data_IF_917258125744
#
_entry.id   IF_917258125744
#
_cell.length_a   1.000
_cell.length_b   1.000
_cell.length_c   1.000
_cell.angle_alpha   90.00
_cell.angle_beta   90.00
_cell.angle_gamma   90.00
#
_symmetry.space_group_name_H-M   'P 1'
#
loop_
_entity.id
_entity.type
_entity.pdbx_description
1 polymer ?
#
# COMPACT_ATOMS: atom_id res chain seq x y z
N UNK A 1 -4.10 18.65 -13.75
CA UNK A 1 -5.12 18.05 -14.16
C UNK A 1 -4.78 16.76 -12.59
N UNK A 2 -6.18 16.53 -12.05
CA UNK A 2 -6.02 15.17 -11.39
C UNK A 2 -6.87 14.38 -11.95
N UNK A 3 -6.27 13.49 -11.95
CA UNK A 3 -6.75 11.90 -12.60
C UNK A 3 -7.74 11.24 -11.22
N UNK A 4 -8.50 11.36 -11.06
CA UNK A 4 -9.56 10.85 -10.43
C UNK A 4 -9.57 8.81 -11.27
N UNK A 5 -9.14 8.09 -10.48
CA UNK A 5 -9.48 6.84 -11.01
C UNK A 5 -10.55 6.55 -10.42
N UNK A 6 -11.79 6.97 -11.19
CA UNK A 6 -13.42 6.78 -11.17
C UNK A 6 -13.33 5.19 -11.69
N UNK A 7 -13.33 4.26 -10.40
CA UNK A 7 -14.05 3.21 -10.60
C UNK A 7 -15.45 3.60 -10.39
N UNK A 8 -16.15 4.28 -10.84
CA UNK A 8 -17.32 4.52 -11.03
C UNK A 8 -18.91 5.02 -10.31
N UNK A 9 -19.03 6.10 -10.29
CA UNK A 9 -20.16 6.90 -9.57
C UNK A 9 -21.56 6.19 -9.96
N UNK A 10 -21.57 4.76 -10.94
CA UNK A 10 -22.61 4.02 -11.14
C UNK A 10 -22.49 3.27 -10.49
N UNK A 11 -21.61 2.68 -9.48
CA UNK A 11 -21.81 1.30 -8.45
C UNK A 11 -22.84 1.81 -7.16
N UNK A 12 -22.90 2.90 -7.09
CA UNK A 12 -23.66 3.75 -5.68
C UNK A 12 -24.93 3.37 -5.85
N UNK A 13 -25.47 2.86 -6.59
CA UNK A 13 -27.25 2.95 -6.72
C UNK A 13 -27.56 0.98 -6.23
N UNK A 14 -26.68 -0.03 -6.51
CA UNK A 14 -27.01 -1.19 -6.35
C UNK A 14 -27.01 -2.24 -5.35
N UNK A 15 -25.91 -1.39 -4.72
CA UNK A 15 -25.97 -2.08 -3.39
C UNK A 15 -26.23 -0.88 -1.89
N UNK A 16 -25.95 -1.23 -0.75
CA UNK A 16 -26.29 -0.21 0.41
C UNK A 16 -24.48 0.05 0.82
N UNK A 17 -23.52 0.34 0.15
CA UNK A 17 -22.19 0.11 0.51
C UNK A 17 -21.55 1.50 0.85
N UNK A 18 -21.60 2.15 1.98
CA UNK A 18 -20.91 3.72 1.47
C UNK A 18 -19.73 3.74 0.97
N UNK A 19 -19.52 4.68 0.32
CA UNK A 19 -17.74 5.29 -0.51
C UNK A 19 -17.02 5.23 0.33
N UNK A 20 -17.09 5.22 1.68
CA UNK A 20 -15.99 5.03 2.62
C UNK A 20 -15.56 3.64 3.08
N UNK A 21 -16.42 3.28 3.00
CA UNK A 21 -16.40 1.20 2.73
C UNK A 21 -15.67 0.87 1.49
N UNK A 22 -16.57 1.42 0.12
CA UNK A 22 -16.18 0.91 -1.31
C UNK A 22 -14.40 1.43 -0.98
N UNK A 23 -14.23 2.37 -0.73
CA UNK A 23 -12.75 2.92 -1.24
C UNK A 23 -11.88 2.38 -0.30
N UNK A 24 -11.82 2.21 1.08
CA UNK A 24 -11.29 1.19 2.01
C UNK A 24 -11.37 0.03 1.44
N UNK A 25 -11.87 -0.53 0.69
CA UNK A 25 -11.83 -1.74 0.26
C UNK A 25 -10.89 -2.02 -1.18
N UNK A 26 -10.94 -1.57 -2.25
CA UNK A 26 -10.17 -1.01 -3.03
C UNK A 26 -8.58 -0.88 -2.96
N UNK A 27 -8.94 0.33 -1.81
CA UNK A 27 -7.11 0.13 -0.96
C UNK A 27 -6.30 -0.66 -0.69
N UNK A 28 -7.23 -1.44 0.46
CA UNK A 28 -6.67 -2.99 0.46
C UNK A 28 -6.68 -3.88 -0.81
N UNK A 29 -6.96 -3.71 -1.49
CA UNK A 29 -6.86 -4.72 -2.71
C UNK A 29 -5.70 -4.33 -3.57
N UNK A 30 -5.59 -3.22 -3.92
CA UNK A 30 -4.10 -2.50 -4.42
C UNK A 30 -3.19 -2.74 -3.40
N UNK A 31 -3.70 -2.25 -2.34
CA UNK A 31 -2.30 -2.77 -1.45
C UNK A 31 -1.75 -4.57 -1.21
N UNK A 32 -2.70 -5.22 -1.31
CA UNK A 32 -2.24 -7.13 -1.36
C UNK A 32 -1.66 -7.10 -2.32
N UNK A 33 -2.34 -6.59 -3.91
CA UNK A 33 -1.71 -6.88 -5.16
C UNK A 33 -0.05 -6.05 -5.08
N UNK A 34 0.26 -4.99 -4.44
CA UNK A 34 1.65 -4.75 -4.39
C UNK A 34 2.35 -5.34 -3.45
N UNK A 35 2.20 -5.71 -2.46
CA UNK A 35 2.59 -6.93 -1.43
C UNK A 35 2.92 -7.79 -2.75
N UNK A 36 1.64 -8.30 -2.78
CA UNK A 36 2.33 -9.69 -4.05
C UNK A 36 3.21 -9.74 -4.71
N UNK A 37 3.26 -8.40 -5.62
CA UNK A 37 4.04 -8.09 -6.75
C UNK A 37 5.25 -8.02 -6.56
N UNK A 38 5.72 -7.63 -4.58
CA UNK A 38 7.03 -7.10 -3.88
C UNK A 38 8.27 -8.44 -3.91
N UNK A 39 9.58 -7.70 -4.11
CA UNK A 39 10.18 -8.76 -3.83
C UNK A 39 10.65 -8.58 -2.81
N UNK A 40 10.65 -7.57 -1.82
CA UNK A 40 11.09 -7.27 -0.11
C UNK A 40 10.04 -6.60 0.38
N UNK A 41 9.80 -6.55 1.35
CA UNK A 41 8.90 -5.78 2.26
C UNK A 41 9.58 -5.09 3.75
N UNK A 42 9.18 -4.12 3.98
CA UNK A 42 9.80 -3.43 5.43
C UNK A 42 8.66 -2.73 5.88
N UNK A 43 8.30 -2.89 7.03
CA UNK A 43 7.30 -2.26 8.06
C UNK A 43 7.98 -1.28 8.60
N UNK A 44 7.58 0.06 8.70
CA UNK A 44 8.62 1.06 9.53
C UNK A 44 7.15 1.61 10.34
N UNK A 45 8.33 2.35 11.81
CA UNK A 45 7.58 3.40 12.44
C UNK A 45 6.83 4.64 11.50
N UNK A 46 6.31 5.53 12.54
CA UNK A 46 5.91 6.74 12.52
C UNK A 46 6.92 7.47 11.64
N UNK A 47 8.26 7.49 12.00
CA UNK A 47 9.56 8.26 11.65
C UNK A 47 10.61 7.74 10.36
N UNK A 48 9.62 6.42 9.65
CA UNK A 48 10.34 5.64 8.85
C UNK A 48 11.45 4.55 8.83
N UNK A 49 11.47 4.20 10.20
CA UNK A 49 12.75 3.42 10.92
C UNK A 49 12.14 1.90 10.63
N UNK A 50 12.55 1.59 10.35
CA UNK A 50 12.17 -0.26 10.06
C UNK A 50 11.92 -0.67 11.37
N UNK A 51 10.71 -1.38 11.62
CA UNK A 51 10.37 -1.92 13.29
C UNK A 51 10.83 -3.39 13.12
N UNK A 52 11.44 -3.63 14.28
CA UNK A 52 11.40 -4.84 15.00
C UNK A 52 10.47 -6.35 14.31
N UNK A 53 10.90 -7.44 13.98
CA UNK A 53 9.88 -8.67 13.15
C UNK A 53 8.97 -8.97 14.35
N UNK A 54 7.79 -8.92 14.10
CA UNK A 54 6.67 -9.24 14.79
C UNK A 54 6.33 -7.69 15.57
N UNK A 55 6.46 -6.69 15.56
CA UNK A 55 5.90 -5.20 16.24
C UNK A 55 5.26 -4.92 15.03
N UNK A 56 4.08 -3.93 14.90
CA UNK A 56 3.54 -3.03 14.36
C UNK A 56 4.18 -1.60 13.88
N UNK A 57 3.95 -1.31 12.74
CA UNK A 57 4.55 -0.15 12.57
C UNK A 57 3.10 1.23 11.52
N UNK A 58 3.13 2.02 11.20
CA UNK A 58 2.39 2.90 10.60
C UNK A 58 2.69 3.36 9.01
N UNK A 59 3.75 2.54 8.61
CA UNK A 59 4.06 2.51 7.10
C UNK A 59 4.51 1.47 6.40
N UNK A 60 4.52 1.17 5.50
CA UNK A 60 4.93 -0.25 4.93
C UNK A 60 5.36 0.75 3.70
N UNK A 61 6.59 -0.55 3.06
CA UNK A 61 7.94 0.55 2.11
C UNK A 61 8.11 -1.59 1.47
N UNK A 62 7.91 -1.62 0.26
CA UNK A 62 7.50 -2.61 -0.87
C UNK A 62 8.42 -2.03 -1.91
N UNK A 63 9.28 -2.94 -1.99
CA UNK A 63 10.23 -2.77 -2.94
C UNK A 63 9.18 -3.99 -4.57
N UNK A 64 9.47 -3.48 -5.72
CA UNK A 64 8.64 -4.03 -6.30
C UNK A 64 9.36 -4.02 -7.53
N UNK A 65 9.96 -5.29 -8.29
CA UNK A 65 10.38 -5.20 -9.63
C UNK A 65 9.81 -5.04 -10.83
N UNK A 66 9.57 -4.33 -11.79
CA UNK A 66 9.35 -4.04 -13.10
C UNK A 66 10.19 -4.74 -14.24
N UNK A 67 9.05 -5.58 -14.45
CA UNK A 67 9.75 -6.53 -15.36
C UNK A 67 9.70 -5.69 -17.41
N UNK A 68 10.56 -5.64 -18.26
CA UNK A 68 10.52 -5.08 -19.57
C UNK A 68 11.29 -5.57 -20.40
N UNK A 69 10.96 -5.72 -21.26
CA UNK A 69 11.91 -6.21 -22.32
C UNK A 69 13.76 -5.91 -22.12
N UNK A 70 13.67 -4.79 -21.99
CA UNK A 70 15.12 -4.68 -21.31
C UNK A 70 16.04 -5.01 -20.09
N UNK A 71 14.75 -5.19 -19.34
CA UNK A 71 15.51 -5.96 -18.34
C UNK A 71 14.54 -6.08 -16.90
N UNK A 72 15.26 -5.81 -16.12
CA UNK A 72 14.60 -5.40 -14.27
C UNK A 72 14.77 -4.40 -13.90
N UNK A 73 13.72 -3.42 -13.80
CA UNK A 73 13.93 -2.07 -12.94
C UNK A 73 13.29 -2.26 -11.81
N UNK A 74 13.32 -1.35 -10.49
CA UNK A 74 12.74 -1.69 -9.11
C UNK A 74 12.34 -0.04 -8.81
N UNK A 75 10.87 -0.31 -8.23
CA UNK A 75 10.56 0.80 -8.02
C UNK A 75 10.13 0.48 -6.53
N UNK A 76 10.10 1.28 -5.21
CA UNK A 76 9.78 1.54 -3.90
C UNK A 76 7.99 1.50 -3.98
N UNK A 77 7.19 0.77 -3.44
CA UNK A 77 5.90 1.63 -3.18
C UNK A 77 5.76 1.63 -1.73
N UNK A 78 5.40 2.92 -1.10
CA UNK A 78 5.13 3.12 0.34
C UNK A 78 3.74 3.45 0.21
N UNK A 79 3.02 2.92 1.56
CA UNK A 79 1.95 3.52 1.74
C UNK A 79 2.53 3.95 3.90
N UNK A 80 1.61 4.81 3.57
CA UNK A 80 1.58 5.53 4.98
C UNK A 80 0.21 6.73 5.35
N UNK A 81 -0.10 7.04 6.36
CA UNK A 81 -1.36 7.77 6.32
C UNK A 81 -0.65 9.30 7.02
N UNK A 82 -1.19 10.20 6.06
CA UNK A 82 -0.76 11.18 6.79
C UNK A 82 -2.60 12.94 6.69
N UNK A 83 -2.59 13.46 7.70
CA UNK A 83 -4.15 14.37 7.61
C UNK A 83 -5.32 12.78 7.54
N UNK A 84 -5.49 12.06 7.87
CA UNK A 84 -6.73 11.47 8.02
C UNK A 84 -6.61 10.24 6.45
N UNK A 85 -5.33 10.49 5.66
CA UNK A 85 -5.83 10.27 4.16
C UNK A 85 -4.40 8.80 4.10
N UNK A 86 -4.82 7.74 3.62
CA UNK A 86 -4.14 6.82 3.10
C UNK A 86 -3.23 7.15 1.75
N UNK A 87 -2.30 7.49 2.13
CA UNK A 87 -0.84 8.28 0.64
C UNK A 87 -0.22 6.57 0.08
N UNK A 88 -0.10 6.10 -1.16
CA UNK A 88 0.00 5.43 -1.71
C UNK A 88 1.71 6.10 -2.39
N UNK A 89 2.64 6.26 -2.03
CA UNK A 89 3.98 6.65 -2.37
C UNK A 89 4.94 5.94 -3.46
N UNK A 90 5.25 6.24 -4.65
CA UNK A 90 6.26 5.63 -5.40
C UNK A 90 7.69 6.53 -5.95
N UNK A 91 8.27 5.41 -5.91
CA UNK A 91 9.92 5.63 -5.74
C UNK A 91 10.31 4.81 -7.09
N UNK A 92 11.35 6.08 -8.30
CA UNK A 92 12.46 4.37 -8.99
C UNK A 92 13.18 4.48 -8.23
N UNK A 93 13.98 3.32 -8.05
CA UNK A 93 14.96 2.57 -7.53
C UNK A 93 16.25 2.08 -8.94
N UNK A 94 17.37 3.74 -8.65
CA UNK A 94 18.15 3.31 -9.82
C UNK A 94 19.50 2.24 -9.09
N UNK A 95 19.23 1.83 -7.73
CA UNK A 95 19.95 0.47 -6.91
C UNK A 95 19.21 0.33 -5.65
N UNK A 96 18.70 -0.79 -6.46
CA UNK A 96 17.51 -1.41 -5.16
C UNK A 96 18.26 -2.18 -3.81
N UNK A 97 19.36 -1.69 -3.22
CA UNK A 97 20.27 -2.07 -2.27
C UNK A 97 20.68 -0.42 -1.52
N UNK A 98 20.09 0.89 -2.13
CA UNK A 98 20.44 1.82 -1.73
C UNK A 98 19.35 2.98 -1.71
N UNK A 99 18.55 2.58 -0.53
CA UNK A 99 17.40 4.14 -0.39
C UNK A 99 17.45 5.20 -0.54
N UNK A 100 18.70 5.61 -0.39
CA UNK A 100 19.26 7.01 -0.77
C UNK A 100 19.16 7.52 -1.97
N UNK A 101 18.96 6.36 -3.42
CA UNK A 101 18.53 7.10 -4.51
C UNK A 101 17.66 6.66 -4.99
N UNK A 102 15.99 7.05 -3.91
CA UNK A 102 14.82 7.08 -4.45
C UNK A 102 14.41 7.97 -5.04
N UNK A 103 14.05 8.16 -6.24
CA UNK A 103 13.67 8.98 -7.43
C UNK A 103 12.19 9.35 -7.21
N UNK A 104 11.61 10.35 -6.39
CA UNK A 104 10.32 10.32 -6.31
C UNK A 104 9.59 10.43 -7.72
N UNK A 105 8.77 9.63 -7.97
CA UNK A 105 7.67 9.44 -8.73
C UNK A 105 6.29 10.08 -9.18
N UNK A 106 5.76 9.69 -7.87
CA UNK A 106 4.44 9.59 -7.23
C UNK A 106 3.98 9.75 -6.38
N UNK A 107 2.57 10.83 -5.97
CA UNK A 107 1.77 10.28 -4.64
C UNK A 107 0.19 10.53 -4.76
N UNK A 108 -0.28 9.74 -4.46
CA UNK A 108 -1.62 9.49 -4.74
C UNK A 108 -2.28 8.79 -3.58
N UNK A 109 -3.48 9.68 -2.79
CA UNK A 109 -4.09 9.41 -2.00
C UNK A 109 -5.37 8.60 -2.45
N UNK A 110 -4.88 7.16 -1.89
CA UNK A 110 -5.86 6.24 -2.23
C UNK A 110 -7.17 6.30 -1.42
N UNK A 111 -7.31 6.71 -0.31
CA UNK A 111 -8.20 6.42 0.69
C UNK A 111 -8.47 7.95 1.61
N UNK A 112 -9.40 8.45 1.93
CA UNK A 112 -9.91 9.54 2.76
C UNK A 112 -10.10 8.67 4.42
N UNK A 113 -10.72 10.12 5.18
CA UNK A 113 -11.02 9.14 6.64
C UNK A 113 -10.79 8.78 7.68
N UNK A 114 -9.23 8.24 6.97
CA UNK A 114 -9.01 6.82 7.73
C UNK A 114 -8.40 7.54 9.12
N UNK A 115 -9.01 6.78 10.69
CA UNK A 115 -8.69 7.32 11.84
C UNK A 115 -7.82 5.92 12.20
N UNK A 116 -7.01 4.90 11.52
CA UNK A 116 -6.41 3.93 12.04
C UNK A 116 -5.73 3.34 11.27
N UNK A 117 -4.27 3.32 11.39
CA UNK A 117 -3.65 2.23 10.07
C UNK A 117 -2.28 1.26 10.90
N UNK A 118 -2.32 0.36 10.46
CA UNK A 118 -1.33 -0.26 11.46
C UNK A 118 -1.15 -1.67 10.08
N UNK A 119 0.46 -1.69 10.28
CA UNK A 119 1.17 -2.73 9.22
C UNK A 119 1.62 -3.60 10.70
N UNK A 120 1.77 -4.99 9.84
CA UNK A 120 2.38 -6.20 10.96
C UNK A 120 3.17 -7.58 10.10
N UNK A 121 4.19 -7.65 10.25
CA UNK A 121 4.45 -8.54 9.70
C UNK A 121 5.81 -9.52 10.77
N UNK A 122 4.88 -10.78 10.76
CA UNK A 122 5.10 -11.99 11.82
C UNK A 122 6.15 -12.48 11.08
N UNK A 123 6.58 -12.60 9.85
CA UNK A 123 7.27 -13.69 9.50
C UNK A 123 7.93 -12.60 8.12
N UNK A 124 9.08 -12.65 7.74
CA UNK A 124 9.53 -12.19 5.85
C UNK A 124 9.13 -12.52 5.07
N UNK A 125 8.33 -11.31 4.25
CA UNK A 125 8.08 -11.11 3.61
C UNK A 125 6.14 -11.56 3.51
N UNK A 126 6.00 -11.79 4.66
CA UNK A 126 4.05 -11.86 5.08
C UNK A 126 3.75 -10.26 5.76
N UNK A 127 2.81 -9.96 5.14
CA UNK A 127 2.44 -8.71 6.09
C UNK A 127 0.58 -8.98 6.32
N UNK A 128 0.44 -8.23 7.02
CA UNK A 128 -1.06 -8.40 7.27
C UNK A 128 -1.34 -6.71 8.03
N UNK A 129 -2.45 -6.02 7.16
CA UNK A 129 -2.35 -4.70 7.47
C UNK A 129 -3.93 -4.48 8.23
N UNK A 130 -4.44 -3.82 9.05
CA UNK A 130 -5.71 -3.50 9.77
C UNK A 130 -5.73 -1.63 9.65
N UNK A 131 -6.94 -1.30 9.07
CA UNK A 131 -7.21 0.26 8.01
C UNK A 131 -8.53 0.08 8.89
N UNK A 132 -8.95 0.99 9.50
CA UNK A 132 -10.20 2.03 10.40
C UNK A 132 -10.27 3.21 9.62
N UNK A 133 -11.59 3.47 8.63
CA UNK A 133 -12.14 4.08 8.01
C UNK A 133 -13.29 5.08 9.22
N UNK A 134 -13.45 6.55 9.14
CA UNK A 134 -14.76 6.32 9.95
C UNK A 134 -14.98 7.88 9.46
N UNK A 135 -16.35 8.33 10.09
CA UNK A 135 -16.89 9.34 9.78
C UNK A 135 -18.10 9.47 10.32
N UNK A 136 -18.62 10.82 11.11
CA UNK A 136 -19.98 10.50 11.71
C UNK A 136 -20.62 9.44 12.67
N UNK A 137 -19.28 9.30 13.53
CA UNK A 137 -19.71 8.00 14.60
C UNK A 137 -19.95 6.72 13.89
N UNK A 138 -19.80 6.62 12.56
CA UNK A 138 -19.82 5.28 11.76
C UNK A 138 -18.30 4.97 11.44
N UNK A 139 -17.40 3.62 11.46
CA UNK A 139 -16.99 2.93 11.75
C UNK A 139 -16.62 1.67 10.55
N UNK A 140 -15.49 1.65 10.22
CA UNK A 140 -15.62 0.52 9.07
C UNK A 140 -14.28 0.10 9.10
N UNK A 141 -13.79 -1.12 9.36
CA UNK A 141 -12.59 -2.10 9.60
C UNK A 141 -11.90 -2.90 8.48
N UNK A 142 -11.33 -2.39 7.49
CA UNK A 142 -10.88 -3.37 6.38
C UNK A 142 -9.47 -3.89 7.01
N UNK A 143 -9.48 -5.13 6.65
CA UNK A 143 -8.08 -6.27 6.98
C UNK A 143 -7.73 -7.24 5.63
N UNK A 144 -6.43 -6.88 5.93
CA UNK A 144 -5.85 -8.04 5.02
C UNK A 144 -4.51 -8.71 5.29
N UNK A 145 -4.31 -10.17 5.06
CA UNK A 145 -3.26 -10.97 4.62
C UNK A 145 -2.61 -10.77 3.35
N UNK A 146 -1.46 -10.74 3.07
CA UNK A 146 -0.39 -11.11 1.66
C UNK A 146 1.11 -11.47 1.68
N UNK A 147 1.33 -12.18 0.66
CA UNK A 147 3.05 -12.27 1.07
C UNK A 147 3.41 -11.56 -0.27
N UNK A 148 4.67 -11.51 -0.31
CA UNK A 148 5.59 -11.74 -1.56
C UNK A 148 5.58 -12.90 -2.13
N UNK A 149 5.01 -12.88 -3.41
CA UNK A 149 5.45 -13.76 -4.44
C UNK A 149 6.19 -12.82 -5.94
N UNK A 150 7.06 -12.97 -5.92
CA UNK A 150 7.87 -12.12 -6.99
C UNK A 150 8.17 -13.93 -7.83
N UNK A 151 7.20 -14.22 -8.89
CA UNK A 151 7.81 -15.18 -9.76
C UNK A 151 8.74 -14.13 -10.74
N UNK A 152 9.82 -14.57 -11.39
CA UNK A 152 10.77 -14.02 -12.77
C UNK A 152 10.68 -14.51 -14.02
N UNK A 153 9.59 -15.59 -13.81
CA UNK A 153 9.26 -16.07 -15.18
C UNK A 153 10.53 -16.13 -16.02
N UNK A 154 11.79 -16.53 -15.77
CA UNK A 154 12.69 -17.23 -15.85
C UNK A 154 12.77 -18.85 -15.90
N UNK A 155 11.81 -19.38 -16.92
CA UNK A 155 12.19 -20.62 -17.79
C UNK A 155 12.81 -20.61 -18.90
#
# INVERSE_FOLDING_TARGET
MAVYWGAGSSLNQINNISEMQYASREAGQLMVKDIKSSESVQVLDLNGQPTAAGEAGGQLRLTVPLIDDKGIEYQVVCYYMQNNTLYRERFKLNDKRNSGDDQFLDKIPAVDKIIELSFFSPQYGVVEYHMIAGENGRSFASMGKASTRVHYGLE
#
